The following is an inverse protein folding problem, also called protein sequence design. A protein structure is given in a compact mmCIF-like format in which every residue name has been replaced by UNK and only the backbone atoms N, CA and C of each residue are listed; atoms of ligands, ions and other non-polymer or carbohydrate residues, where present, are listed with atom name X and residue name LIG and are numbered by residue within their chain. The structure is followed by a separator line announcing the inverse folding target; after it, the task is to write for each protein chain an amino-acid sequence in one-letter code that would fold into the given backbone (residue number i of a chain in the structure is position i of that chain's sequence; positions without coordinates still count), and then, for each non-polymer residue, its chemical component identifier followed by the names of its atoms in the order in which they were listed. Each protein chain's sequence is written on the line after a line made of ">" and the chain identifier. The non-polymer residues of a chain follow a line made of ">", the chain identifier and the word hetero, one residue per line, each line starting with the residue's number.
data_IF_460719935104
#
_entry.id   IF_460719935104
#
_cell.length_a   1.000
_cell.length_b   1.000
_cell.length_c   1.000
_cell.angle_alpha   90.00
_cell.angle_beta   90.00
_cell.angle_gamma   90.00
#
_symmetry.space_group_name_H-M   'P 1'
#
loop_
_entity.id
_entity.type
_entity.pdbx_description
1 polymer ?
#
# COMPACT_ATOMS: atom_id res chain seq x y z
N UNK A 1 1.82 -5.59 -18.66
CA UNK A 1 3.20 -4.44 -18.95
C UNK A 1 4.19 -5.43 -18.04
N UNK A 2 5.29 -5.45 -18.38
CA UNK A 2 6.56 -5.63 -16.97
C UNK A 2 6.70 -4.37 -15.87
N UNK A 3 6.97 -4.61 -14.47
CA UNK A 3 6.83 -3.88 -13.95
C UNK A 3 8.01 -4.24 -12.55
N UNK A 4 8.78 -3.09 -12.19
CA UNK A 4 9.68 -2.94 -10.91
C UNK A 4 9.42 -2.41 -9.92
N UNK A 5 9.31 -2.84 -8.61
CA UNK A 5 8.31 -2.77 -7.54
C UNK A 5 9.73 -2.49 -6.20
N UNK A 6 9.63 -1.42 -5.63
CA UNK A 6 10.35 -1.04 -4.99
C UNK A 6 9.96 -0.85 -3.66
N UNK A 7 10.65 -1.03 -2.26
CA UNK A 7 9.82 -1.49 -1.51
C UNK A 7 8.20 -1.95 -1.14
N UNK A 8 8.68 -3.05 -1.74
CA UNK A 8 7.58 -4.02 -1.87
C UNK A 8 6.65 -4.78 -0.99
N UNK A 9 7.46 -4.99 0.63
CA UNK A 9 6.70 -5.31 1.20
C UNK A 9 6.44 -6.87 1.14
N UNK A 10 5.44 -6.58 1.69
CA UNK A 10 4.72 -8.37 1.36
C UNK A 10 4.09 -8.55 0.16
N UNK A 11 4.17 -7.52 -0.54
CA UNK A 11 3.97 -7.31 -2.11
C UNK A 11 2.24 -7.64 -2.49
N UNK A 12 1.65 -6.67 -1.52
CA UNK A 12 0.36 -5.94 -1.17
C UNK A 12 -0.39 -5.63 -2.57
N UNK A 13 0.42 -4.36 -3.36
CA UNK A 13 0.71 -3.90 -4.24
C UNK A 13 0.91 -4.53 -5.80
N UNK A 14 1.84 -5.41 -5.87
CA UNK A 14 2.36 -6.25 -7.06
C UNK A 14 1.48 -7.51 -6.31
N UNK A 15 0.91 -7.84 -5.78
CA UNK A 15 -0.27 -8.97 -6.04
C UNK A 15 -1.28 -8.19 -6.87
N UNK A 16 -2.19 -6.81 -6.66
CA UNK A 16 -3.03 -6.54 -7.04
C UNK A 16 -2.87 -6.57 -8.77
N UNK A 17 -1.56 -6.10 -9.10
CA UNK A 17 -0.71 -5.56 -10.10
C UNK A 17 -0.89 -7.13 -11.38
N UNK A 18 -0.62 -8.25 -10.52
CA UNK A 18 -0.28 -9.60 -10.81
C UNK A 18 -1.52 -9.87 -11.09
N UNK A 19 -2.59 -9.95 -10.33
CA UNK A 19 -3.80 -10.49 -10.51
C UNK A 19 -4.53 -9.66 -11.49
N UNK A 20 -4.05 -8.71 -12.19
CA UNK A 20 -4.38 -7.51 -13.10
C UNK A 20 -3.88 -8.47 -14.54
N UNK A 21 -3.06 -9.24 -14.59
CA UNK A 21 -2.43 -9.74 -15.19
C UNK A 21 -1.36 -8.68 -15.94
N UNK A 22 -0.43 -7.97 -15.28
CA UNK A 22 0.98 -7.73 -15.04
C UNK A 22 1.89 -8.38 -15.19
N UNK A 23 3.13 -8.34 -15.26
CA UNK A 23 4.04 -9.11 -15.19
C UNK A 23 5.24 -8.09 -13.72
N UNK A 24 5.46 -8.54 -12.96
CA UNK A 24 6.36 -8.07 -11.90
C UNK A 24 7.51 -8.67 -12.00
N UNK A 25 8.48 -8.16 -12.58
CA UNK A 25 10.07 -8.59 -12.86
C UNK A 25 11.21 -8.70 -11.92
N UNK A 26 11.15 -7.76 -11.37
CA UNK A 26 11.98 -7.53 -10.03
C UNK A 26 11.12 -6.51 -8.75
N UNK A 27 11.51 -7.11 -7.39
CA UNK A 27 10.87 -6.33 -6.38
C UNK A 27 12.17 -6.64 -5.36
N UNK A 28 12.04 -5.01 -4.60
CA UNK A 28 13.34 -5.33 -2.96
C UNK A 28 12.33 -4.79 -2.06
N UNK A 29 12.76 -5.16 -0.97
CA UNK A 29 12.35 -4.71 0.62
C UNK A 29 13.29 -4.96 1.03
N UNK A 30 13.68 -4.32 2.14
CA UNK A 30 14.74 -4.43 3.67
C UNK A 30 14.27 -5.28 4.65
N UNK A 31 13.47 -5.69 4.70
CA UNK A 31 12.31 -6.67 5.70
C UNK A 31 12.56 -8.07 4.85
N UNK A 32 13.37 -8.65 5.91
CA UNK A 32 13.36 -10.36 5.75
C UNK A 32 11.95 -10.84 6.14
N UNK A 33 11.27 -10.63 7.19
CA UNK A 33 10.28 -11.18 6.97
C UNK A 33 9.12 -10.96 6.03
N UNK A 34 9.40 -9.60 5.30
CA UNK A 34 8.24 -9.20 4.16
C UNK A 34 8.71 -9.97 3.01
N UNK A 35 10.08 -9.88 2.83
CA UNK A 35 10.45 -10.88 1.74
C UNK A 35 10.51 -12.32 1.52
N UNK A 36 10.22 -12.83 3.16
CA UNK A 36 9.69 -14.30 2.96
C UNK A 36 8.72 -14.63 2.77
N UNK A 37 7.62 -13.39 3.21
CA UNK A 37 6.01 -13.63 2.88
C UNK A 37 6.13 -13.30 1.66
N UNK A 38 6.82 -12.40 0.73
CA UNK A 38 6.37 -12.29 -0.72
C UNK A 38 7.07 -13.41 -1.44
N UNK A 39 8.05 -14.22 -1.02
CA UNK A 39 8.36 -15.26 -1.62
C UNK A 39 7.57 -16.76 -1.49
N UNK A 40 7.25 -16.72 -0.03
CA UNK A 40 6.02 -17.88 -0.02
C UNK A 40 4.65 -17.87 -1.22
N UNK A 41 4.23 -16.53 -1.51
CA UNK A 41 3.11 -16.39 -1.82
C UNK A 41 2.99 -15.58 -3.74
N UNK A 42 4.67 -14.99 -3.85
CA UNK A 42 4.11 -14.37 -5.18
C UNK A 42 5.09 -15.08 -6.03
N UNK A 43 6.38 -14.81 -5.79
CA UNK A 43 7.44 -15.18 -6.77
C UNK A 43 8.78 -14.95 -5.67
N UNK A 44 10.11 -15.81 -6.67
CA UNK A 44 11.52 -15.22 -5.96
C UNK A 44 12.21 -14.45 -6.86
N UNK A 45 11.46 -13.64 -7.14
CA UNK A 45 12.40 -11.79 -8.11
C UNK A 45 12.21 -11.21 -7.29
N UNK A 46 12.17 -11.31 -5.96
CA UNK A 46 12.12 -10.66 -4.82
C UNK A 46 13.64 -10.59 -4.13
N UNK A 47 14.25 -8.91 -4.06
CA UNK A 47 15.62 -9.26 -3.32
C UNK A 47 15.18 -8.52 -2.17
N UNK A 48 16.34 -9.29 -0.94
CA UNK A 48 16.35 -8.43 0.78
C UNK A 48 17.76 -7.70 0.28
N UNK A 49 17.51 -6.31 0.05
CA UNK A 49 18.89 -5.37 0.42
C UNK A 49 18.09 -3.91 0.90
N UNK A 50 19.05 -3.13 1.82
CA UNK A 50 18.30 -1.97 1.79
C UNK A 50 18.63 -1.16 0.37
N UNK A 51 17.70 -0.75 0.09
CA UNK A 51 17.63 -0.10 -1.21
C UNK A 51 19.29 0.69 -1.79
N UNK A 52 19.56 1.70 -0.45
CA UNK A 52 20.33 2.79 -0.97
C UNK A 52 21.59 1.64 -1.36
N UNK A 53 22.13 0.89 -0.95
CA UNK A 53 22.83 -0.54 -1.81
C UNK A 53 22.78 -0.90 -3.33
N UNK A 54 21.45 -0.92 -3.29
CA UNK A 54 21.40 -1.21 -4.93
C UNK A 54 21.49 -0.29 -5.91
N UNK A 55 23.17 -0.66 -6.92
CA UNK A 55 23.13 -0.10 -8.28
C UNK A 55 21.73 -0.24 -8.89
N UNK A 56 21.30 1.09 -8.90
CA UNK A 56 20.16 1.72 -9.96
C UNK A 56 20.87 0.66 -11.78
N UNK A 57 21.95 0.46 -12.57
CA UNK A 57 22.09 0.35 -13.49
C UNK A 57 21.68 -1.28 -13.40
N UNK A 58 21.80 -1.88 -12.09
CA UNK A 58 21.26 -3.16 -12.34
C UNK A 58 20.05 -4.13 -12.07
N UNK A 59 19.57 -2.74 -11.98
CA UNK A 59 18.20 -3.15 -11.89
C UNK A 59 17.46 -3.16 -13.28
N UNK A 60 16.84 -4.47 -13.99
CA UNK A 60 16.32 -4.35 -15.26
C UNK A 60 15.49 -3.04 -15.74
N UNK A 61 15.38 -2.98 -17.19
CA UNK A 61 14.07 -2.10 -17.65
C UNK A 61 12.83 -3.07 -17.79
N UNK A 62 11.76 -1.69 -17.13
CA UNK A 62 10.48 -2.04 -17.38
C UNK A 62 9.60 -0.74 -17.39
N UNK A 63 8.25 -1.27 -18.04
CA UNK A 63 7.40 -0.26 -18.44
C UNK A 63 6.81 0.14 -17.54
N UNK A 64 6.49 -0.03 -16.32
CA UNK A 64 6.30 0.72 -15.28
C UNK A 64 7.17 0.08 -13.79
N UNK A 65 7.04 1.52 -13.34
CA UNK A 65 7.73 1.24 -11.87
C UNK A 65 6.65 1.72 -10.38
N UNK A 66 6.58 0.80 -10.13
CA UNK A 66 5.53 1.00 -8.53
C UNK A 66 6.69 1.08 -7.46
N UNK A 67 5.77 1.91 -6.05
CA UNK A 67 6.54 1.96 -5.01
C UNK A 67 5.46 2.71 -3.83
N UNK A 68 6.01 2.31 -2.92
CA UNK A 68 5.71 3.20 -1.50
C UNK A 68 7.10 3.76 -0.63
N UNK A 69 7.52 4.71 -0.93
CA UNK A 69 8.39 4.99 -0.31
C UNK A 69 8.35 5.95 1.19
N UNK A 70 8.83 5.48 2.02
CA UNK A 70 8.81 6.06 3.57
C UNK A 70 9.06 7.49 3.58
N UNK A 71 8.09 7.91 4.23
CA UNK A 71 7.75 9.82 4.27
C UNK A 71 8.46 9.93 5.55
N UNK A 72 9.20 9.19 6.21
CA UNK A 72 9.77 9.36 7.47
C UNK A 72 11.04 10.63 7.74
N UNK A 73 11.80 11.28 6.10
CA UNK A 73 12.71 11.89 5.78
C UNK A 73 12.03 13.62 5.42
N UNK A 74 10.89 13.69 5.65
CA UNK A 74 10.17 15.13 5.30
C UNK A 74 9.72 15.53 6.81
N UNK A 75 10.58 15.24 8.36
CA UNK A 75 10.03 16.07 9.29
C UNK A 75 9.86 17.52 9.05
N UNK A 76 8.75 17.99 9.87
CA UNK A 76 8.32 19.15 10.24
C UNK A 76 9.07 19.94 10.89
N UNK A 77 10.30 19.64 11.06
CA UNK A 77 11.33 20.18 12.32
C UNK A 77 12.03 21.52 11.44
N UNK A 78 12.08 20.93 9.57
CA UNK A 78 13.12 22.48 9.05
C UNK A 78 12.54 22.61 7.72
N UNK A 79 11.95 23.74 7.52
CA UNK A 79 10.99 23.91 6.48
C UNK A 79 12.35 25.11 5.82
N UNK A 80 13.63 24.77 5.94
CA UNK A 80 14.36 25.19 4.88
C UNK A 80 15.05 24.21 4.12
N UNK A 81 15.10 23.23 4.09
CA UNK A 81 15.51 21.41 3.15
C UNK A 81 15.30 21.60 2.07
N UNK A 82 16.52 21.44 1.29
CA UNK A 82 16.86 20.92 -0.42
C UNK A 82 16.37 19.34 -0.02
N UNK A 83 15.99 18.79 -1.66
CA UNK A 83 15.95 17.41 -1.64
C UNK A 83 17.53 16.52 -1.53
N UNK A 84 18.52 16.94 -0.76
CA UNK A 84 19.56 17.35 -0.28
C UNK A 84 19.80 16.44 0.78
N UNK A 85 18.62 16.52 1.68
CA UNK A 85 18.31 16.30 2.83
C UNK A 85 18.97 14.51 3.06
N UNK A 86 19.87 14.04 3.63
CA UNK A 86 20.05 12.26 3.79
C UNK A 86 18.73 11.76 4.45
N UNK A 87 17.58 12.53 5.29
CA UNK A 87 16.35 12.00 5.84
C UNK A 87 15.48 11.77 4.73
N UNK A 88 15.96 12.22 3.22
CA UNK A 88 14.85 12.14 2.06
C UNK A 88 15.70 10.55 0.92
N UNK A 89 16.93 10.35 1.51
CA UNK A 89 17.33 9.19 1.04
C UNK A 89 16.63 7.88 -0.07
N UNK A 90 15.71 7.66 0.48
CA UNK A 90 14.60 7.03 -0.07
C UNK A 90 13.14 7.07 -1.40
N UNK A 91 13.18 8.71 -0.55
CA UNK A 91 12.54 9.51 -2.28
C UNK A 91 13.38 9.21 -3.16
N UNK A 92 14.32 10.36 -3.03
CA UNK A 92 15.54 10.24 -4.06
C UNK A 92 16.03 8.85 -4.36
N UNK A 93 16.24 7.90 -4.08
CA UNK A 93 16.44 6.85 -4.92
C UNK A 93 15.00 5.90 -5.70
N UNK A 94 13.96 6.15 -5.37
CA UNK A 94 12.44 6.49 -6.13
C UNK A 94 13.13 7.10 -7.44
N UNK A 95 13.05 8.26 -7.35
CA UNK A 95 13.22 9.47 -7.98
C UNK A 95 14.48 9.11 -9.27
N UNK A 96 15.32 8.97 -8.62
CA UNK A 96 16.72 8.38 -9.76
C UNK A 96 16.66 6.82 -10.11
N UNK A 97 15.72 6.19 -9.61
CA UNK A 97 15.06 4.85 -10.24
C UNK A 97 14.78 5.16 -11.83
N UNK A 98 13.55 6.15 -11.40
CA UNK A 98 12.14 6.80 -12.65
C UNK A 98 13.29 7.67 -13.63
N UNK A 99 14.06 8.15 -13.40
CA UNK A 99 14.90 8.85 -13.86
C UNK A 99 16.16 8.54 -14.92
N UNK A 100 16.68 7.72 -14.44
CA UNK A 100 17.51 6.49 -14.81
C UNK A 100 16.99 5.22 -15.77
N UNK A 101 15.77 4.80 -15.32
CA UNK A 101 15.27 3.73 -16.40
C UNK A 101 14.02 4.37 -16.82
N UNK A 102 13.68 5.22 -16.87
CA UNK A 102 12.85 6.15 -17.82
C UNK A 102 11.82 5.21 -18.22
N UNK A 103 10.83 4.52 -17.16
CA UNK A 103 9.41 3.95 -17.26
C UNK A 103 8.52 4.00 -18.22
N UNK A 104 7.20 3.85 -19.30
CA UNK A 104 6.47 4.30 -19.27
C UNK A 104 5.30 4.89 -18.67
N UNK A 105 5.15 4.60 -17.12
CA UNK A 105 4.64 5.29 -16.02
C UNK A 105 5.24 4.58 -15.00
N UNK A 106 4.78 5.40 -13.35
CA UNK A 106 5.34 5.14 -12.81
C UNK A 106 3.61 5.42 -11.61
N UNK A 107 3.92 4.64 -10.63
CA UNK A 107 3.03 5.06 -9.30
C UNK A 107 3.60 4.76 -8.04
N UNK A 108 3.53 5.82 -7.18
CA UNK A 108 4.38 6.20 -5.90
C UNK A 108 3.11 6.48 -5.31
N UNK A 109 3.13 5.03 -4.05
CA UNK A 109 2.11 5.17 -3.23
C UNK A 109 2.59 6.16 -1.53
N UNK A 110 1.61 7.00 -1.46
CA UNK A 110 2.28 7.42 0.11
C UNK A 110 0.93 7.74 1.02
N UNK A 111 1.60 8.40 2.54
CA UNK A 111 0.52 8.56 3.14
C UNK A 111 -0.23 9.35 3.01
N UNK A 112 -1.68 9.62 3.56
CA UNK A 112 -2.50 10.90 3.79
C UNK A 112 -1.06 12.13 4.23
N UNK A 113 -0.83 11.66 5.22
CA UNK A 113 -0.41 13.04 6.13
C UNK A 113 0.85 13.94 4.90
N UNK A 114 1.33 13.69 4.03
CA UNK A 114 2.39 13.99 3.05
C UNK A 114 1.74 15.27 2.57
N UNK A 115 0.62 15.28 2.49
CA UNK A 115 -0.33 16.30 1.91
C UNK A 115 -0.51 17.75 2.94
N UNK A 116 0.30 17.25 4.45
CA UNK A 116 0.40 18.63 4.95
C UNK A 116 1.97 18.77 5.43
N UNK A 117 2.77 18.09 5.50
CA UNK A 117 4.29 17.92 5.43
C UNK A 117 4.37 19.89 4.50
N UNK A 118 4.99 20.75 5.43
CA UNK A 118 5.73 21.91 5.12
C UNK A 118 4.19 22.72 4.39
N UNK A 119 3.38 22.52 4.86
CA UNK A 119 2.05 23.33 4.08
C UNK A 119 1.90 23.33 2.82
N UNK A 120 2.03 21.91 2.41
CA UNK A 120 1.83 21.17 1.54
C UNK A 120 3.03 21.43 0.16
N UNK A 121 3.98 21.84 0.67
CA UNK A 121 5.41 21.98 -0.26
C UNK A 121 5.63 21.03 -0.82
N UNK A 122 6.14 19.81 -0.09
CA UNK A 122 6.85 18.35 -0.16
C UNK A 122 5.64 17.52 -1.02
N UNK A 123 4.30 17.72 -1.23
CA UNK A 123 3.38 17.43 -2.28
C UNK A 123 4.18 18.05 -3.71
N UNK A 124 4.30 19.54 -3.61
CA UNK A 124 4.77 19.79 -5.29
C UNK A 124 6.38 19.85 -5.21
N UNK A 125 6.93 19.94 -4.25
CA UNK A 125 8.59 19.77 -4.39
C UNK A 125 8.22 18.04 -5.34
N UNK A 126 7.89 16.89 -4.91
CA UNK A 126 7.87 16.05 -5.45
C UNK A 126 7.43 15.44 -6.71
N UNK A 127 5.95 16.45 -6.92
CA UNK A 127 5.77 16.66 -8.31
C UNK A 127 6.35 17.10 -9.33
N UNK A 128 7.16 18.24 -8.92
CA UNK A 128 8.02 19.35 -9.87
C UNK A 128 9.32 18.16 -10.26
N UNK A 129 9.91 17.59 -9.13
CA UNK A 129 10.57 16.77 -9.62
C UNK A 129 10.55 15.46 -10.24
N UNK A 130 9.35 15.04 -10.39
CA UNK A 130 9.02 13.89 -11.01
C UNK A 130 8.57 14.73 -12.85
N UNK A 131 8.20 15.73 -12.93
CA UNK A 131 7.86 16.37 -14.08
C UNK A 131 9.34 16.98 -14.94
N UNK A 132 10.52 17.52 -13.72
CA UNK A 132 11.29 17.71 -14.40
C UNK A 132 12.17 15.95 -14.98
N UNK A 133 11.86 15.02 -14.33
CA UNK A 133 12.50 13.76 -14.87
C UNK A 133 11.64 13.35 -16.33
N UNK A 134 10.74 13.83 -17.04
CA UNK A 134 10.04 13.82 -18.27
C UNK A 134 8.82 13.66 -18.05
N UNK A 135 7.87 13.20 -16.68
CA UNK A 135 7.14 13.18 -16.95
C UNK A 135 5.69 13.78 -16.59
N UNK A 136 4.52 13.74 -17.50
CA UNK A 136 3.55 14.67 -16.42
C UNK A 136 2.81 13.83 -15.44
N UNK A 137 2.51 14.16 -14.68
CA UNK A 137 2.42 13.75 -13.05
C UNK A 137 1.24 14.36 -12.35
N UNK A 138 -0.07 13.71 -12.41
CA UNK A 138 -1.20 13.93 -11.30
C UNK A 138 -0.89 13.03 -10.15
N UNK A 139 -1.49 13.85 -8.63
CA UNK A 139 -1.81 13.48 -7.53
C UNK A 139 -3.07 13.15 -7.17
N UNK A 140 -3.54 12.01 -6.79
CA UNK A 140 -4.13 11.74 -6.51
C UNK A 140 -4.76 11.18 -4.67
N UNK A 141 -5.63 11.97 -4.24
CA UNK A 141 -6.06 11.63 -2.77
C UNK A 141 -7.25 10.63 -2.87
N UNK A 142 -7.18 9.68 -2.53
CA UNK A 142 -7.93 8.50 -2.15
C UNK A 142 -8.17 8.20 -1.02
N UNK A 143 -9.72 6.93 -1.15
CA UNK A 143 -9.86 6.55 0.82
C UNK A 143 -10.29 5.50 -0.29
N UNK A 144 -9.52 3.98 0.21
CA UNK A 144 -9.85 2.54 -0.01
C UNK A 144 -11.23 2.08 0.05
N UNK A 145 -12.11 2.58 0.96
CA UNK A 145 -13.36 2.26 1.02
C UNK A 145 -14.39 2.87 -0.38
N UNK A 146 -13.81 3.84 -0.88
CA UNK A 146 -14.41 3.97 -1.92
C UNK A 146 -14.25 2.91 -3.42
N UNK A 147 -13.45 1.81 -3.27
CA UNK A 147 -12.79 0.96 -4.20
C UNK A 147 -13.05 -0.18 -3.44
N UNK A 148 -14.21 -0.57 -2.46
CA UNK A 148 -14.32 -1.44 -2.57
C UNK A 148 -13.80 -2.39 -1.14
N UNK A 149 -13.10 -1.34 -0.70
CA UNK A 149 -11.60 -2.55 0.13
C UNK A 149 -12.54 -2.19 2.27
N UNK A 150 -12.69 -2.87 2.58
CA UNK A 150 -13.61 -2.75 3.49
C UNK A 150 -12.91 -2.39 5.21
N UNK A 151 -12.11 -0.92 4.71
CA UNK A 151 -11.26 0.01 5.59
C UNK A 151 -11.37 1.42 5.08
N UNK A 152 -11.34 1.76 6.20
CA UNK A 152 -11.18 3.81 5.99
C UNK A 152 -9.53 4.00 5.98
N UNK A 153 -9.28 4.12 4.85
CA UNK A 153 -7.87 3.94 4.51
C UNK A 153 -7.78 4.84 3.26
N UNK A 154 -6.80 6.43 3.60
CA UNK A 154 -6.52 7.50 2.79
C UNK A 154 -5.06 7.50 3.21
N UNK A 155 -4.62 7.28 1.06
CA UNK A 155 -3.45 7.66 0.66
C UNK A 155 -3.64 8.63 -0.23
N UNK A 156 -2.63 8.86 -0.51
CA UNK A 156 -1.99 9.74 -1.84
C UNK A 156 -1.17 8.82 -2.94
N UNK A 157 -1.44 8.71 -3.92
CA UNK A 157 -1.04 8.53 -4.72
C UNK A 157 -0.35 9.33 -6.29
N UNK A 158 0.79 9.29 -6.84
CA UNK A 158 1.50 10.02 -7.70
C UNK A 158 1.72 9.35 -8.52
N UNK A 159 0.82 9.60 -10.00
CA UNK A 159 0.90 8.68 -11.13
C UNK A 159 1.46 9.18 -12.36
N UNK A 160 2.56 9.19 -12.86
CA UNK A 160 2.98 9.77 -13.28
C UNK A 160 3.18 8.99 -14.86
N UNK A 161 3.09 9.70 -16.39
CA UNK A 161 3.10 9.21 -17.46
C UNK A 161 4.67 9.60 -18.25
N UNK A 162 5.32 9.17 -19.25
CA UNK A 162 6.62 9.57 -19.62
C UNK A 162 6.05 10.51 -20.90
N UNK A 163 6.61 11.80 -20.66
CA UNK A 163 5.73 12.98 -21.62
C UNK A 163 6.14 12.40 -23.77
N UNK A 164 6.67 11.90 -23.86
CA UNK A 164 6.63 10.98 -24.90
C UNK A 164 5.06 10.18 -25.54
N UNK A 165 4.69 10.28 -24.44
CA UNK A 165 2.83 9.75 -25.21
C UNK A 165 2.08 10.86 -25.26
N UNK A 166 2.76 11.84 -25.51
CA UNK A 166 1.65 13.29 -25.49
C UNK A 166 1.60 14.10 -24.24
N UNK A 167 1.16 15.15 -24.52
CA UNK A 167 0.70 16.21 -23.95
C UNK A 167 -0.01 16.31 -22.35
N UNK A 168 -1.26 15.48 -23.10
CA UNK A 168 -2.07 14.77 -21.96
C UNK A 168 -2.04 13.28 -21.01
N UNK A 169 -2.56 13.32 -20.04
CA UNK A 169 -2.71 11.96 -19.53
C UNK A 169 -3.58 11.31 -19.63
N UNK A 170 -2.92 9.77 -20.21
CA UNK A 170 -3.94 9.25 -20.75
C UNK A 170 -3.93 8.00 -20.18
N UNK A 171 -3.76 8.08 -18.47
CA UNK A 171 -3.68 6.99 -18.03
C UNK A 171 -5.18 7.70 -16.74
N UNK A 172 -6.10 6.62 -17.11
CA UNK A 172 -7.10 6.90 -16.35
C UNK A 172 -7.33 6.64 -14.92
N UNK A 173 -7.19 7.66 -13.75
CA UNK A 173 -7.68 7.25 -12.64
C UNK A 173 -8.55 6.37 -12.78
N UNK A 174 -8.43 4.65 -11.74
CA UNK A 174 -9.95 4.49 -11.64
C UNK A 174 -11.00 5.33 -11.07
N UNK A 175 -12.14 5.32 -11.50
CA UNK A 175 -13.01 5.66 -10.97
C UNK A 175 -13.39 5.00 -9.60
N UNK A 176 -14.08 5.64 -8.24
CA UNK A 176 -15.06 5.02 -7.32
C UNK A 176 -15.95 3.79 -7.84
N UNK A 177 -15.75 2.70 -7.10
CA UNK A 177 -16.80 2.02 -7.23
C UNK A 177 -17.70 1.64 -6.11
N UNK A 178 -17.18 2.27 -4.98
CA UNK A 178 -18.77 2.31 -3.86
C UNK A 178 -18.51 3.91 -3.61
N UNK A 179 -19.44 4.13 -2.84
CA UNK A 179 -19.74 5.09 -2.06
C UNK A 179 -20.46 5.11 -0.44
N UNK A 180 -20.25 5.89 0.59
CA UNK A 180 -20.34 6.16 1.75
C UNK A 180 -21.80 5.77 2.20
N UNK A 181 -22.65 6.16 1.24
CA UNK A 181 -24.34 6.18 1.54
C UNK A 181 -24.61 5.42 0.54
N UNK A 182 -24.25 4.61 -0.92
CA UNK A 182 -24.76 4.01 -1.43
C UNK A 182 -25.41 4.86 -2.54
N UNK A 183 -25.36 5.73 -2.86
CA UNK A 183 -25.45 6.87 -3.36
C UNK A 183 -24.85 7.40 -4.92
N UNK A 184 -25.81 7.57 -6.31
CA UNK A 184 -25.09 7.82 -7.31
C UNK A 184 -25.26 6.41 -8.05
N UNK A 185 -25.97 5.57 -7.66
CA UNK A 185 -26.12 4.27 -8.45
C UNK A 185 -24.57 3.36 -7.84
N UNK A 186 -23.79 3.85 -6.90
CA UNK A 186 -22.92 3.02 -6.43
C UNK A 186 -23.07 1.96 -5.00
N UNK A 187 -22.68 0.79 -5.09
CA UNK A 187 -22.75 -0.08 -3.42
C UNK A 187 -22.28 1.13 -2.45
N UNK A 188 -23.14 0.82 -1.34
CA UNK A 188 -22.09 1.55 0.17
C UNK A 188 -21.05 0.53 0.22
N UNK A 189 -19.90 1.12 0.94
CA UNK A 189 -19.15 0.79 1.66
C UNK A 189 -18.90 -0.61 2.29
N UNK A 190 -17.83 -1.39 1.66
CA UNK A 190 -18.06 -2.93 2.96
C UNK A 190 -17.82 -2.50 4.30
N UNK A 191 -18.50 -3.00 4.58
CA UNK A 191 -18.18 -3.19 5.83
C UNK A 191 -16.81 -4.31 6.68
N UNK A 192 -16.70 -4.11 7.79
CA UNK A 192 -15.62 -4.95 8.45
C UNK A 192 -16.41 -6.24 8.66
N UNK A 193 -17.82 -6.39 8.77
CA UNK A 193 -18.16 -7.92 9.14
C UNK A 193 -18.83 -8.30 8.33
N UNK A 194 -18.92 -7.59 7.01
CA UNK A 194 -19.28 -8.62 6.02
C UNK A 194 -18.13 -9.27 5.27
N UNK A 195 -16.84 -8.46 5.48
CA UNK A 195 -15.29 -9.13 5.39
C UNK A 195 -14.61 -10.57 6.21
N UNK A 196 -15.19 -10.40 7.50
CA UNK A 196 -14.67 -11.42 8.00
C UNK A 196 -15.39 -12.46 8.88
N UNK A 197 -16.73 -12.13 8.91
CA UNK A 197 -17.80 -12.38 9.53
C UNK A 197 -17.92 -14.44 9.42
N UNK A 198 -17.53 -14.47 8.25
CA UNK A 198 -17.45 -16.07 7.40
C UNK A 198 -16.16 -16.77 8.01
N UNK A 199 -15.30 -15.90 8.50
CA UNK A 199 -14.08 -16.96 9.06
C UNK A 199 -14.04 -17.40 10.13
N UNK A 200 -12.88 -18.72 9.62
CA UNK A 200 -12.89 -19.33 10.92
C UNK A 200 -12.59 -18.86 12.40
N UNK A 201 -12.82 -19.36 13.24
CA UNK A 201 -12.93 -19.05 14.83
C UNK A 201 -11.45 -18.81 14.83
N UNK A 202 -10.81 -18.20 15.65
CA UNK A 202 -9.65 -17.27 16.38
C UNK A 202 -8.91 -18.47 17.05
N UNK A 203 -7.38 -19.51 16.59
CA UNK A 203 -6.94 -20.51 16.95
C UNK A 203 -6.80 -21.25 16.40
N UNK A 204 -7.31 -21.47 14.95
CA UNK A 204 -7.57 -22.64 14.38
C UNK A 204 -5.76 -22.74 13.25
N UNK A 205 -5.00 -22.81 13.75
CA UNK A 205 -3.82 -22.66 13.25
C UNK A 205 -3.23 -23.28 12.40
N UNK A 206 -4.17 -24.99 12.55
CA UNK A 206 -3.99 -26.26 11.80
C UNK A 206 -3.92 -25.89 10.41
N UNK A 207 -4.84 -25.33 9.97
CA UNK A 207 -5.86 -25.11 8.92
C UNK A 207 -4.98 -23.71 8.00
N UNK A 208 -5.30 -22.65 8.93
CA UNK A 208 -4.55 -21.29 8.45
C UNK A 208 -3.77 -20.99 9.90
N UNK A 209 -2.08 -20.91 9.38
CA UNK A 209 -0.88 -20.87 10.11
C UNK A 209 -1.16 -18.95 10.59
N UNK A 210 -1.90 -18.21 10.17
CA UNK A 210 -2.25 -16.78 10.25
C UNK A 210 -3.55 -16.44 11.14
N UNK A 211 -4.41 -17.63 11.54
CA UNK A 211 -5.65 -17.66 11.92
C UNK A 211 -5.41 -17.45 13.63
N UNK A 212 -4.14 -16.05 14.17
CA UNK A 212 -3.91 -16.08 15.51
C UNK A 212 -3.88 -14.45 15.78
N UNK A 213 -4.22 -14.66 17.12
CA UNK A 213 -3.67 -12.77 17.08
C UNK A 213 -3.36 -12.38 18.63
N UNK A 214 -3.24 -11.10 18.88
CA UNK A 214 -2.94 -10.94 20.80
C UNK A 214 -3.74 -11.94 21.42
N UNK A 215 -2.92 -12.30 22.74
CA UNK A 215 -3.91 -12.70 23.81
C UNK A 215 -4.42 -10.99 24.38
N UNK A 216 -4.00 -9.92 24.36
CA UNK A 216 -4.53 -9.04 24.95
C UNK A 216 -6.06 -8.57 25.26
N UNK A 217 -6.32 -8.47 26.14
CA UNK A 217 -7.87 -8.74 25.74
C UNK A 217 -8.28 -7.26 25.41
N UNK A 218 -8.99 -6.68 25.08
CA UNK A 218 -9.83 -5.15 24.88
C UNK A 218 -10.31 -4.47 25.85
N UNK A 219 -10.16 -3.78 26.24
CA UNK A 219 -10.46 -2.46 27.13
C UNK A 219 -11.09 -1.12 26.57
N UNK A 220 -11.85 -1.13 26.16
CA UNK A 220 -12.77 0.44 25.55
C UNK A 220 -12.07 1.42 26.28
N UNK A 221 -11.57 2.83 26.12
CA UNK A 221 -11.21 4.00 26.83
C UNK A 221 -11.52 5.24 25.40
N UNK A 222 -11.37 6.22 26.08
CA UNK A 222 -11.96 7.46 25.33
C UNK A 222 -10.80 7.51 24.26
N UNK A 223 -9.94 6.96 23.80
CA UNK A 223 -8.95 7.09 22.70
C UNK A 223 -9.61 6.30 21.23
N UNK A 224 -9.06 7.12 20.38
CA UNK A 224 -9.87 6.96 18.99
C UNK A 224 -9.23 5.25 18.79
N UNK A 225 -8.20 4.68 19.12
CA UNK A 225 -8.06 3.38 18.78
C UNK A 225 -8.43 2.48 19.64
N UNK A 226 -9.21 2.72 20.60
CA UNK A 226 -9.82 2.06 21.98
C UNK A 226 -10.91 2.15 22.02
N UNK A 227 -11.50 2.23 20.85
CA UNK A 227 -13.39 2.72 20.51
C UNK A 227 -13.15 1.40 20.29
N UNK A 228 -14.85 1.24 20.12
CA UNK A 228 -15.30 -0.26 19.36
C UNK A 228 -15.44 -0.19 18.00
N UNK A 229 -15.16 -1.18 17.27
CA UNK A 229 -15.39 -1.18 16.01
C UNK A 229 -16.35 -1.36 15.44
N UNK A 230 -17.27 -0.73 14.75
CA UNK A 230 -18.91 -0.64 14.08
C UNK A 230 -18.53 -1.59 13.51
N UNK A 231 -19.33 -2.55 13.48
CA UNK A 231 -19.57 -3.94 12.47
C UNK A 231 -20.45 -3.50 11.16
N UNK A 232 -21.47 -2.32 11.01
CA UNK A 232 -21.71 -2.12 9.99
C UNK A 232 -20.99 -1.21 9.00
N UNK A 233 -19.30 -0.91 9.47
CA UNK A 233 -18.79 0.31 8.50
C UNK A 233 -17.31 -0.63 8.44
N UNK A 234 -16.40 0.37 7.17
CA UNK A 234 -15.11 -0.10 7.44
C UNK A 234 -14.30 -0.26 8.55
N UNK A 235 -13.20 -1.12 8.53
CA UNK A 235 -12.67 -1.26 9.78
C UNK A 235 -11.64 0.40 9.90
N UNK A 236 -11.75 1.21 11.13
CA UNK A 236 -10.30 2.10 11.05
C UNK A 236 -9.00 1.65 10.08
N UNK A 237 -8.37 2.25 9.82
CA UNK A 237 -7.14 2.34 8.89
C UNK A 237 -6.05 1.40 10.21
N UNK A 238 -5.66 0.35 9.18
CA UNK A 238 -4.78 -0.73 10.05
C UNK A 238 -3.18 -0.34 9.95
N UNK A 239 -2.83 -0.07 10.87
CA UNK A 239 -1.48 0.40 10.79
C UNK A 239 -0.32 -0.29 11.08
N UNK A 240 0.81 -0.11 10.17
CA UNK A 240 2.34 -1.05 10.81
C UNK A 240 2.67 -0.89 12.41
N UNK A 241 2.08 -0.39 12.87
CA UNK A 241 3.17 -0.43 14.81
C UNK A 241 1.58 -0.81 15.63
N UNK A 242 2.00 -1.18 16.95
CA UNK A 242 1.47 -1.05 18.27
C UNK A 242 0.78 -2.65 18.31
N UNK A 243 1.09 -3.24 17.33
CA UNK A 243 -0.29 -4.73 17.65
C UNK A 243 0.83 -5.59 18.12
N UNK A 244 1.68 -5.96 18.42
CA UNK A 244 2.24 -7.27 19.05
C UNK A 244 2.32 -6.93 20.74
N UNK A 245 1.69 -5.77 21.26
CA UNK A 245 1.41 -5.79 22.92
C UNK A 245 0.42 -4.74 23.05
N UNK A 246 -0.87 -4.84 22.35
CA UNK A 246 -2.00 -3.92 22.52
C UNK A 246 -2.44 -2.58 22.72
N UNK A 247 -0.72 -2.11 22.01
CA UNK A 247 -0.64 -0.21 21.78
C UNK A 247 -1.89 -0.39 21.15
N UNK A 248 -2.06 1.21 21.23
CA UNK A 248 -3.18 2.19 20.68
C UNK A 248 -4.01 1.95 19.40
N UNK A 249 -2.29 0.98 18.66
CA UNK A 249 -2.83 1.09 16.90
C UNK A 249 -3.72 -0.56 17.03
N UNK A 250 -3.88 -1.38 17.20
CA UNK A 250 -4.04 -2.20 17.05
C UNK A 250 -5.79 -2.42 17.23
N UNK A 251 -6.16 -2.73 15.54
CA UNK A 251 -8.30 -2.81 15.58
C UNK A 251 -8.80 -3.64 16.66
N UNK A 252 -9.63 -3.24 17.42
CA UNK A 252 -10.68 -3.87 18.07
C UNK A 252 -11.84 -4.97 17.76
N UNK A 253 -11.93 -6.17 17.50
CA UNK A 253 -13.02 -6.75 16.70
C UNK A 253 -14.23 -6.12 17.47
N UNK A 254 -15.48 -6.17 16.16
CA UNK A 254 -16.37 -5.57 16.55
C UNK A 254 -17.30 -6.15 17.87
N UNK A 255 -17.34 -7.53 18.18
CA UNK A 255 -17.87 -8.27 19.48
C UNK A 255 -16.77 -7.64 20.68
N UNK A 256 -16.07 -6.99 20.49
CA UNK A 256 -15.30 -6.00 21.58
C UNK A 256 -14.78 -7.28 22.85
N UNK A 257 -14.31 -8.11 22.42
CA UNK A 257 -13.67 -9.02 23.41
C UNK A 257 -12.21 -9.10 23.24
N UNK A 258 -11.45 -8.82 21.80
CA UNK A 258 -10.08 -9.05 21.25
C UNK A 258 -9.96 -8.31 20.40
N UNK A 259 -8.77 -8.18 19.66
CA UNK A 259 -8.55 -7.65 18.48
C UNK A 259 -8.69 -8.28 17.26
N UNK A 260 -8.48 -7.56 16.13
CA UNK A 260 -8.31 -8.34 14.82
C UNK A 260 -7.31 -9.54 15.02
N UNK A 261 -7.38 -10.57 14.48
CA UNK A 261 -5.99 -11.37 14.04
C UNK A 261 -5.48 -10.98 13.27
N UNK A 262 -4.22 -11.61 12.71
CA UNK A 262 -3.93 -11.38 11.34
C UNK A 262 -4.58 -11.96 10.57
N UNK A 263 -5.17 -12.75 10.48
CA UNK A 263 -5.98 -13.13 9.04
C UNK A 263 -7.05 -12.36 8.83
N UNK A 264 -8.06 -11.79 9.76
CA UNK A 264 -8.83 -10.83 9.83
C UNK A 264 -8.24 -9.56 9.30
N UNK A 265 -7.13 -9.23 10.10
CA UNK A 265 -6.63 -7.69 9.33
C UNK A 265 -6.04 -8.20 8.05
N UNK A 266 -5.34 -9.32 7.37
CA UNK A 266 -4.90 -9.81 6.03
C UNK A 266 -6.26 -9.28 5.37
N UNK A 267 -7.35 -10.26 5.35
CA UNK A 267 -8.81 -9.46 4.78
C UNK A 267 -9.55 -8.45 4.65
N UNK A 268 -9.16 -7.72 5.45
CA UNK A 268 -9.69 -6.42 5.54
C UNK A 268 -8.49 -5.54 4.74
N UNK A 269 -7.21 -5.64 4.48
CA UNK A 269 -6.83 -5.82 3.48
C UNK A 269 -6.58 -5.78 2.14
N UNK A 270 -7.95 -6.54 2.18
CA UNK A 270 -8.04 -7.38 0.67
C UNK A 270 -7.09 -8.64 0.34
N UNK A 271 -6.21 -9.17 1.41
CA UNK A 271 -5.19 -10.15 0.67
C UNK A 271 -6.20 -11.55 0.41
N UNK A 272 -5.87 -12.18 -0.32
CA UNK A 272 -6.50 -13.52 -0.18
C UNK A 272 -6.28 -14.16 1.14
N UNK A 273 -7.39 -15.30 1.43
CA UNK A 273 -7.26 -15.30 2.26
C UNK A 273 -6.74 -16.85 3.00
N UNK A 274 -5.84 -17.52 1.96
CA UNK A 274 -4.93 -18.64 2.01
C UNK A 274 -3.24 -17.93 1.43
N UNK A 275 -3.51 -16.59 2.28
CA UNK A 275 -2.22 -15.80 1.84
C UNK A 275 -1.48 -15.91 3.02
N UNK A 276 0.10 -16.31 3.02
CA UNK A 276 0.52 -16.68 4.60
C UNK A 276 1.94 -15.67 4.43
N UNK A 277 1.44 -14.73 5.75
CA UNK A 277 2.14 -14.02 6.51
C UNK A 277 3.33 -14.75 6.93
N UNK A 278 4.99 -14.41 7.06
CA UNK A 278 5.96 -14.98 7.54
C UNK A 278 6.38 -14.13 8.95
N UNK A 279 7.22 -14.77 9.78
CA UNK A 279 7.80 -14.04 10.86
C UNK A 279 6.66 -14.37 11.76
N UNK A 280 7.03 -13.33 13.23
CA UNK A 280 6.78 -13.33 13.86
C UNK A 280 5.06 -12.12 14.10
N UNK A 281 4.55 -12.83 15.23
CA UNK A 281 3.15 -11.86 15.19
C UNK A 281 3.15 -10.42 15.07
N UNK A 282 4.38 -9.90 15.65
CA UNK A 282 4.78 -8.48 15.31
C UNK A 282 5.05 -7.94 14.40
N UNK A 283 5.75 -8.84 12.98
CA UNK A 283 6.19 -8.56 11.98
C UNK A 283 5.13 -8.91 10.63
N UNK A 284 4.12 -10.00 11.09
CA UNK A 284 2.81 -10.05 10.20
C UNK A 284 1.93 -8.91 10.63
N UNK A 285 1.63 -8.51 11.61
CA UNK A 285 0.80 -6.98 11.61
C UNK A 285 1.66 -5.83 10.91
N UNK A 286 3.26 -5.58 10.77
CA UNK A 286 3.66 -4.82 10.40
C UNK A 286 3.64 -4.74 8.60
N UNK A 287 3.40 -6.16 8.12
CA UNK A 287 3.17 -6.45 6.70
C UNK A 287 1.91 -5.60 6.20
N UNK A 288 0.83 -6.29 6.61
CA UNK A 288 -0.08 -6.44 6.75
C UNK A 288 -0.44 -4.71 7.19
N UNK A 289 -0.06 -3.81 7.66
CA UNK A 289 -0.25 -2.22 8.22
C UNK A 289 0.53 -1.29 7.22
N UNK A 290 1.81 -1.97 6.31
CA UNK A 290 2.77 -1.17 5.39
C UNK A 290 1.68 -1.41 4.30
N UNK A 291 1.12 -2.56 4.00
CA UNK A 291 0.84 -3.23 2.64
C UNK A 291 -0.32 -1.92 1.68
N UNK A 292 -0.03 -1.67 0.52
CA UNK A 292 -1.62 -1.37 -0.41
C UNK A 292 -2.50 -2.11 -0.69
N UNK A 293 -3.65 -2.28 -0.69
CA UNK A 293 -4.80 -3.26 -0.68
C UNK A 293 -4.63 -3.95 -1.61
N UNK A 294 -5.32 -5.29 -1.85
CA UNK A 294 -4.87 -5.87 -2.62
C UNK A 294 -6.05 -5.69 -3.94
N UNK A 295 -7.16 -5.27 -3.38
CA UNK A 295 -8.37 -5.23 -4.48
C UNK A 295 -8.17 -3.33 -5.69
N UNK A 296 -7.34 -2.69 -4.66
CA UNK A 296 -7.17 -1.57 -5.05
C UNK A 296 -6.12 -1.63 -6.27
N UNK A 297 -5.09 -2.16 -5.70
CA UNK A 297 -3.83 -2.64 -6.28
C UNK A 297 -4.33 -2.91 -7.65
N UNK A 298 -5.08 -4.00 -7.57
CA UNK A 298 -5.90 -4.50 -8.68
C UNK A 298 -6.50 -3.77 -10.09
N UNK A 299 -6.94 -2.96 -9.39
CA UNK A 299 -7.95 -1.62 -10.11
C UNK A 299 -7.03 -0.77 -10.97
N UNK A 300 -5.78 -0.54 -9.87
CA UNK A 300 -4.54 0.26 -10.80
C UNK A 300 -4.00 -0.60 -12.00
N UNK A 301 -3.99 -2.00 -11.63
CA UNK A 301 -3.18 -2.82 -12.63
C UNK A 301 -4.06 -2.94 -13.99
N UNK A 302 -5.64 -3.25 -13.39
CA UNK A 302 -6.76 -3.13 -14.68
C UNK A 302 -6.07 -1.81 -15.59
N UNK A 303 -5.85 -0.65 -15.23
CA UNK A 303 -5.72 0.41 -15.85
C UNK A 303 -4.28 0.31 -16.52
N UNK A 304 -3.43 0.02 -16.48
CA UNK A 304 -1.96 -0.86 -17.10
C UNK A 304 -2.28 -1.44 -18.05
N UNK A 305 -3.10 -2.61 -17.63
CA UNK A 305 -3.58 -3.55 -19.08
C UNK A 305 -4.22 -3.01 -20.14
N UNK A 306 -5.55 -2.25 -20.01
CA UNK A 306 -5.87 -0.93 -20.76
C UNK A 306 -5.30 -0.36 -21.61
N UNK A 307 -3.74 0.50 -20.96
CA UNK A 307 -2.65 1.10 -21.72
C UNK A 307 -1.86 0.15 -22.63
N UNK A 308 -2.01 -1.43 -22.24
CA UNK A 308 -0.74 -1.85 -22.85
C UNK A 308 -0.97 -2.81 -24.00
N UNK A 309 -2.82 -2.29 -24.51
CA UNK A 309 -3.00 -2.46 -25.81
C UNK A 309 -3.34 -1.15 -26.63
N UNK A 310 -3.19 -0.12 -25.66
CA UNK A 310 -2.71 1.03 -26.19
C UNK A 310 -1.56 1.64 -27.32
N UNK A 311 -0.88 1.40 -26.09
CA UNK A 311 0.60 1.70 -26.82
C UNK A 311 1.28 0.97 -27.34
N UNK A 312 0.93 -0.36 -27.37
CA UNK A 312 1.53 -1.98 -28.51
C UNK A 312 1.41 -1.56 -29.40
#
# INVERSE_FOLDING_TARGET
>A
MTIISLFSGAGGLDLGLIQAGNNVIWANDIDADAVATYKANINDHIIQADIQNVDIAKIPSADVVVGGFPCQGFSMANMKRNIDDERNILYKFFYNAIKEKQPKFFIAENVKGILSLGKGSVVKQIKADFEDAGYIVEVHKVNMADYGVPQHRERVLFVGQRKDFGADMIFNFPNPTNSKDGKNGLPRWKSIKEAIDDLPLIGNTDKDPNNYGSAYRFVARNFTAHRMTDPDKPSPTILARGNGKGGVCAIPHYNGERRLSIRESAVVQTFPRNFVFMGKMGACYRQIGNAVPVHFAKLLGLELKRLEKIIS
#
